data_IF_427071649473
#
_entry.id   IF_427071649473
#
_cell.length_a   1.000
_cell.length_b   1.000
_cell.length_c   1.000
_cell.angle_alpha   90.00
_cell.angle_beta   90.00
_cell.angle_gamma   90.00
#
_symmetry.space_group_name_H-M   'P 1'
#
loop_
_entity.id
_entity.type
_entity.pdbx_description
1 polymer ?
#
# COMPACT_ATOMS: atom_id res chain seq x y z
N UNK A 1 -26.78 10.66 23.73
CA UNK A 1 -27.81 9.98 22.89
C UNK A 1 -27.43 8.49 24.02
N UNK A 2 -28.46 7.53 24.68
CA UNK A 2 -28.61 6.36 25.41
C UNK A 2 -28.61 5.45 23.97
N UNK A 3 -28.55 4.69 24.27
CA UNK A 3 -29.05 3.44 23.35
C UNK A 3 -30.40 3.17 23.26
N UNK A 4 -31.14 3.59 24.32
CA UNK A 4 -32.08 2.68 24.66
C UNK A 4 -33.10 4.30 24.22
N UNK A 5 -32.74 5.64 24.27
CA UNK A 5 -32.99 6.54 24.06
C UNK A 5 -32.93 6.38 22.35
N UNK A 6 -31.99 5.88 21.24
CA UNK A 6 -32.09 6.20 20.04
C UNK A 6 -32.62 4.65 19.84
N UNK A 7 -32.87 3.73 20.12
CA UNK A 7 -33.97 2.55 20.01
C UNK A 7 -35.40 3.54 19.93
N UNK A 8 -35.84 3.06 20.72
CA UNK A 8 -36.93 4.45 21.22
C UNK A 8 -37.27 5.38 19.83
N UNK A 9 -36.18 6.37 19.88
CA UNK A 9 -36.32 7.36 18.85
C UNK A 9 -36.34 6.58 17.38
N UNK A 10 -35.91 5.58 16.84
CA UNK A 10 -36.10 4.71 15.39
C UNK A 10 -37.42 4.35 15.45
N UNK A 11 -37.92 3.55 16.48
CA UNK A 11 -39.62 2.71 16.48
C UNK A 11 -40.37 3.67 16.89
N UNK A 12 -40.18 5.00 17.52
CA UNK A 12 -41.93 6.00 16.60
C UNK A 12 -41.68 6.93 15.69
N UNK A 13 -40.04 6.74 15.07
CA UNK A 13 -39.57 7.60 13.99
C UNK A 13 -40.62 6.20 12.87
N UNK A 14 -40.35 5.04 12.93
CA UNK A 14 -40.80 3.80 11.91
C UNK A 14 -42.65 3.78 11.96
N UNK A 15 -43.06 3.89 13.32
CA UNK A 15 -44.25 3.95 13.85
C UNK A 15 -44.78 5.30 13.17
N UNK A 16 -44.58 6.42 13.20
CA UNK A 16 -44.69 7.66 12.49
C UNK A 16 -44.87 7.60 10.80
N UNK A 17 -43.95 7.03 10.54
CA UNK A 17 -43.99 7.04 8.90
C UNK A 17 -45.24 5.95 8.81
N UNK A 18 -45.29 4.79 9.03
CA UNK A 18 -46.58 3.68 9.03
C UNK A 18 -48.15 4.55 9.12
N UNK A 19 -47.85 5.34 10.35
CA UNK A 19 -49.35 5.63 10.34
C UNK A 19 -49.82 6.87 9.47
N UNK A 20 -48.80 7.74 9.05
CA UNK A 20 -48.60 9.07 7.79
C UNK A 20 -49.45 8.46 6.81
N UNK A 21 -49.96 7.19 6.19
CA UNK A 21 -50.19 6.33 5.60
C UNK A 21 -49.39 6.98 3.93
N UNK A 22 -48.58 8.43 3.68
CA UNK A 22 -47.96 8.57 2.79
C UNK A 22 -46.57 7.88 2.16
N UNK A 23 -46.93 7.78 0.83
CA UNK A 23 -45.18 7.15 0.50
C UNK A 23 -43.79 7.47 1.31
N UNK A 24 -43.51 6.60 1.27
CA UNK A 24 -42.16 6.39 1.79
C UNK A 24 -41.29 7.56 1.44
N UNK A 25 -40.77 7.85 -0.31
CA UNK A 25 -40.40 8.59 -0.31
C UNK A 25 -40.59 10.67 -0.47
N UNK A 26 -42.04 10.44 0.12
CA UNK A 26 -42.58 11.92 0.14
C UNK A 26 -42.69 12.20 1.63
N UNK A 27 -42.34 11.04 2.39
CA UNK A 27 -42.45 11.28 3.78
C UNK A 27 -40.77 11.68 4.19
N UNK A 28 -40.06 10.78 3.83
CA UNK A 28 -39.15 11.55 3.97
C UNK A 28 -38.44 12.50 4.10
N UNK A 29 -39.03 12.95 2.27
CA UNK A 29 -39.03 14.61 1.75
C UNK A 29 -39.68 15.80 2.64
N UNK A 30 -40.82 15.47 3.16
CA UNK A 30 -41.85 16.40 4.16
C UNK A 30 -41.07 16.38 5.39
N UNK A 31 -40.77 15.49 6.15
CA UNK A 31 -40.48 15.14 7.73
C UNK A 31 -38.92 15.45 7.67
N UNK A 32 -38.22 15.97 8.99
CA UNK A 32 -36.70 15.42 9.25
C UNK A 32 -36.94 13.71 9.89
N UNK A 33 -36.11 12.89 9.38
CA UNK A 33 -36.13 11.35 9.82
C UNK A 33 -34.79 11.42 10.25
N UNK A 34 -34.49 10.57 11.43
CA UNK A 34 -33.09 10.24 11.80
C UNK A 34 -32.63 9.75 11.21
N UNK A 35 -32.79 8.96 10.30
CA UNK A 35 -32.46 7.61 9.82
C UNK A 35 -32.57 7.71 7.80
N UNK A 36 -31.79 7.46 7.39
CA UNK A 36 -31.98 7.52 6.18
C UNK A 36 -32.82 6.53 5.55
N UNK A 37 -32.99 6.74 4.05
CA UNK A 37 -34.73 5.62 3.86
C UNK A 37 -34.23 4.13 3.12
N UNK A 38 -32.81 4.06 3.58
CA UNK A 38 -32.22 2.85 3.32
C UNK A 38 -32.08 1.93 4.34
N UNK A 39 -31.49 2.99 5.34
CA UNK A 39 -31.92 2.55 6.79
C UNK A 39 -33.23 2.25 7.28
N UNK A 40 -34.37 2.66 7.29
CA UNK A 40 -35.61 2.62 7.12
C UNK A 40 -35.84 0.74 7.09
N UNK A 41 -35.51 0.35 5.85
CA UNK A 41 -36.22 -1.06 5.06
C UNK A 41 -35.10 -1.56 5.78
N UNK A 42 -34.03 -1.53 6.15
CA UNK A 42 -33.18 -2.57 7.08
C UNK A 42 -33.69 -2.34 8.67
N UNK A 43 -34.35 -1.33 9.29
CA UNK A 43 -34.78 -1.39 10.45
C UNK A 43 -36.01 -2.12 10.60
N UNK A 44 -37.16 -2.03 9.28
CA UNK A 44 -38.18 -2.98 9.00
C UNK A 44 -37.65 -4.47 9.24
N UNK A 45 -36.81 -4.91 8.26
CA UNK A 45 -36.33 -6.29 8.34
C UNK A 45 -36.59 -6.72 9.05
N UNK A 46 -35.28 -6.02 10.37
CA UNK A 46 -34.34 -6.77 11.45
C UNK A 46 -35.43 -6.94 12.27
N UNK A 47 -36.59 -6.07 12.54
CA UNK A 47 -37.38 -5.66 13.29
C UNK A 47 -38.35 -7.20 13.41
N UNK A 48 -38.94 -7.31 11.93
CA UNK A 48 -39.57 -8.40 11.20
C UNK A 48 -38.60 -9.74 11.46
N UNK A 49 -37.80 -9.80 11.66
CA UNK A 49 -36.94 -10.72 12.40
C UNK A 49 -36.54 -11.28 13.50
N UNK A 50 -35.99 -10.18 14.11
CA UNK A 50 -35.69 -10.46 15.56
C UNK A 50 -36.29 -9.56 16.54
N UNK A 51 -37.18 -8.71 16.41
CA UNK A 51 -37.95 -8.15 17.15
C UNK A 51 -36.96 -6.57 17.58
N UNK A 52 -37.35 -6.02 18.60
CA UNK A 52 -36.86 -4.56 19.16
C UNK A 52 -35.67 -5.16 19.41
N UNK A 53 -35.08 -6.34 19.99
CA UNK A 53 -33.52 -6.95 20.62
C UNK A 53 -32.58 -6.78 18.93
N UNK A 54 -33.08 -6.52 18.04
CA UNK A 54 -32.37 -6.25 16.73
C UNK A 54 -31.89 -4.58 16.39
N UNK A 55 -32.41 -4.25 16.89
CA UNK A 55 -32.20 -2.70 16.59
C UNK A 55 -31.09 -2.19 17.81
N UNK A 56 -30.99 -3.20 18.61
CA UNK A 56 -30.00 -2.90 19.62
C UNK A 56 -28.44 -2.54 19.09
N UNK A 57 -27.91 -2.29 19.56
CA UNK A 57 -25.97 -2.53 19.06
C UNK A 57 -24.89 -3.48 19.95
N UNK A 58 -24.93 -4.56 19.34
CA UNK A 58 -24.13 -5.93 19.79
C UNK A 58 -22.96 -5.24 19.76
N UNK A 59 -22.39 -4.40 18.95
CA UNK A 59 -20.99 -4.34 19.04
C UNK A 59 -20.52 -4.02 20.68
N UNK A 60 -20.89 -3.87 21.18
CA UNK A 60 -20.28 -3.53 22.64
C UNK A 60 -20.45 -4.79 23.39
N UNK A 61 -21.01 -5.85 23.12
CA UNK A 61 -21.01 -7.40 23.47
C UNK A 61 -19.63 -7.93 23.66
N UNK A 62 -18.82 -7.39 22.91
CA UNK A 62 -17.46 -8.25 23.09
C UNK A 62 -17.28 -8.94 22.23
N UNK A 63 -18.06 -9.87 21.71
CA UNK A 63 -18.13 -11.29 21.29
C UNK A 63 -19.00 -11.48 19.88
N UNK A 64 -19.12 -10.22 18.99
CA UNK A 64 -19.91 -10.32 18.06
C UNK A 64 -18.81 -10.40 16.47
N UNK A 65 -18.12 -10.86 16.76
CA UNK A 65 -17.12 -11.52 15.88
C UNK A 65 -17.43 -12.45 15.26
N UNK A 66 -16.77 -12.61 13.65
CA UNK A 66 -16.84 -13.66 12.73
C UNK A 66 -15.71 -15.06 13.60
N UNK A 67 -15.09 -14.55 14.54
CA UNK A 67 -13.52 -14.71 14.87
C UNK A 67 -14.10 -15.27 16.46
N UNK A 68 -14.55 -16.84 16.67
CA UNK A 68 -14.91 -17.06 17.35
C UNK A 68 -13.69 -17.70 18.41
N UNK A 69 -13.39 -18.28 19.19
CA UNK A 69 -12.59 -18.69 20.58
C UNK A 69 -12.08 -20.15 19.63
N UNK A 70 -13.45 -20.82 19.05
CA UNK A 70 -12.85 -22.22 18.29
C UNK A 70 -11.86 -22.09 17.02
N UNK A 71 -12.63 -20.92 16.68
CA UNK A 71 -11.74 -20.62 15.25
C UNK A 71 -10.01 -20.31 15.03
N UNK A 72 -9.77 -19.27 16.72
CA UNK A 72 -9.00 -18.49 17.37
C UNK A 72 -7.71 -19.65 17.36
N UNK A 73 -8.13 -20.92 18.12
CA UNK A 73 -7.43 -21.81 18.33
C UNK A 73 -6.76 -22.51 16.84
N UNK A 74 -7.76 -22.97 16.46
CA UNK A 74 -7.55 -23.42 14.76
C UNK A 74 -6.39 -23.06 13.90
N UNK A 75 -6.42 -21.40 14.06
CA UNK A 75 -5.36 -20.66 13.06
C UNK A 75 -4.88 -20.74 13.98
N UNK A 76 -4.51 -21.02 15.37
CA UNK A 76 -3.12 -20.63 15.27
C UNK A 76 -2.58 -22.44 15.73
N UNK A 77 -3.05 -23.15 15.61
CA UNK A 77 -2.44 -24.73 15.34
C UNK A 77 -2.15 -24.64 14.05
N UNK A 78 -3.19 -24.53 12.74
CA UNK A 78 -2.79 -24.34 12.07
C UNK A 78 -1.14 -23.55 11.37
N UNK A 79 -1.18 -22.16 12.16
CA UNK A 79 -0.56 -21.11 11.67
C UNK A 79 1.00 -22.04 12.47
N UNK A 80 0.85 -22.51 13.54
CA UNK A 80 2.05 -23.03 14.29
C UNK A 80 2.77 -24.37 13.48
N UNK A 81 1.99 -25.08 12.79
CA UNK A 81 2.34 -26.00 11.85
C UNK A 81 3.21 -25.71 10.54
N UNK A 82 2.68 -24.61 10.22
CA UNK A 82 2.87 -24.23 8.74
C UNK A 82 3.15 -22.24 8.89
N UNK A 83 4.09 -21.98 9.71
CA UNK A 83 3.99 -20.19 9.78
C UNK A 83 3.77 -19.83 8.03
N UNK A 84 4.39 -19.60 7.02
CA UNK A 84 4.22 -19.84 5.68
C UNK A 84 2.73 -19.60 5.00
N UNK A 85 2.35 -20.19 5.34
CA UNK A 85 0.73 -20.12 4.81
C UNK A 85 0.36 -18.74 4.45
N UNK A 86 -0.40 -18.30 3.27
CA UNK A 86 -0.83 -17.13 3.02
C UNK A 86 -2.13 -17.09 3.35
N UNK A 87 -2.95 -15.63 3.37
CA UNK A 87 -3.80 -15.33 4.44
C UNK A 87 -4.80 -15.92 3.40
N UNK A 88 -4.92 -15.74 2.01
CA UNK A 88 -6.26 -16.62 1.34
C UNK A 88 -6.27 -18.13 1.53
N UNK A 89 -5.05 -19.17 1.74
CA UNK A 89 -4.78 -20.21 1.63
C UNK A 89 -5.71 -20.83 3.00
N UNK A 90 -5.42 -19.61 4.53
CA UNK A 90 -5.70 -19.82 5.55
C UNK A 90 -7.13 -19.28 5.53
N UNK A 91 -7.70 -18.27 5.08
CA UNK A 91 -9.36 -18.45 4.71
C UNK A 91 -9.72 -19.57 4.35
N UNK A 92 -9.26 -20.08 3.14
CA UNK A 92 -10.19 -21.24 2.71
C UNK A 92 -10.13 -22.24 3.21
N UNK A 93 -8.85 -22.92 4.21
CA UNK A 93 -9.09 -23.77 5.40
C UNK A 93 -10.30 -23.01 6.47
N UNK A 94 -10.35 -22.31 6.66
CA UNK A 94 -11.16 -21.93 7.84
C UNK A 94 -12.87 -21.81 6.88
N UNK A 95 -13.29 -21.75 5.61
CA UNK A 95 -14.07 -21.57 5.25
C UNK A 95 -14.79 -23.19 4.83
N UNK A 96 -13.78 -23.99 4.45
CA UNK A 96 -13.66 -25.31 4.31
C UNK A 96 -14.58 -26.02 5.93
N UNK A 97 -13.68 -25.44 6.90
CA UNK A 97 -13.69 -26.03 8.06
C UNK A 97 -14.84 -25.71 8.97
N UNK A 98 -15.18 -24.54 8.90
CA UNK A 98 -16.09 -23.66 9.73
C UNK A 98 -17.72 -23.30 8.92
N UNK A 99 -17.42 -22.61 7.68
CA UNK A 99 -18.49 -22.60 6.81
C UNK A 99 -18.37 -20.98 6.98
N UNK A 100 -17.19 -20.35 7.36
CA UNK A 100 -17.60 -19.45 7.62
C UNK A 100 -16.28 -18.58 7.21
N UNK A 101 -16.88 -17.24 6.24
CA UNK A 101 -16.10 -16.35 5.46
C UNK A 101 -15.13 -15.12 6.11
N UNK A 102 -14.35 -15.02 6.73
CA UNK A 102 -13.47 -14.14 7.37
C UNK A 102 -12.20 -13.41 6.66
N UNK A 103 -12.31 -11.86 6.54
CA UNK A 103 -11.04 -11.32 5.83
C UNK A 103 -9.74 -11.46 6.02
N UNK A 104 -9.52 -11.35 5.01
CA UNK A 104 -7.70 -11.03 5.13
C UNK A 104 -7.77 -10.15 6.35
N UNK A 105 -7.95 -9.20 5.96
CA UNK A 105 -7.95 -7.88 7.15
C UNK A 105 -7.87 -8.49 8.53
N UNK A 106 -8.69 -9.37 8.93
CA UNK A 106 -9.16 -9.74 10.06
C UNK A 106 -7.73 -10.86 10.28
N UNK A 107 -7.63 -11.64 9.32
CA UNK A 107 -6.63 -12.96 9.85
C UNK A 107 -5.27 -11.81 10.10
N UNK A 108 -5.10 -11.28 9.27
CA UNK A 108 -3.73 -10.31 8.99
C UNK A 108 -3.74 -9.98 11.10
N UNK A 109 -4.33 -9.22 10.74
CA UNK A 109 -4.99 -8.55 12.64
C UNK A 109 -4.67 -9.36 13.42
N UNK A 110 -5.42 -9.91 13.22
CA UNK A 110 -5.01 -11.58 14.39
C UNK A 110 -3.98 -12.19 14.50
N UNK A 111 -3.51 -12.41 13.50
CA UNK A 111 -2.25 -13.18 13.45
C UNK A 111 -0.90 -12.06 14.21
N UNK A 112 -1.01 -11.08 13.87
CA UNK A 112 -0.40 -9.94 14.04
C UNK A 112 -0.28 -10.23 16.25
N UNK A 113 -1.61 -10.08 16.63
CA UNK A 113 -2.18 -9.92 17.65
C UNK A 113 -1.55 -10.92 18.72
N UNK A 114 -1.07 -12.02 18.02
CA UNK A 114 -0.53 -13.56 18.60
C UNK A 114 0.50 -13.70 18.39
N UNK A 115 1.21 -12.87 17.50
CA UNK A 115 2.90 -12.81 17.17
C UNK A 115 3.39 -13.68 16.39
N UNK A 116 1.75 -14.41 15.31
CA UNK A 116 2.34 -15.50 14.10
C UNK A 116 2.50 -14.94 13.12
N UNK A 117 3.06 -13.74 12.91
CA UNK A 117 2.98 -13.24 11.39
C UNK A 117 3.90 -13.89 10.42
N UNK A 118 3.25 -13.90 8.93
CA UNK A 118 3.79 -15.05 7.91
C UNK A 118 5.47 -14.72 7.91
N UNK A 119 6.09 -15.40 7.87
CA UNK A 119 7.56 -15.96 7.52
C UNK A 119 7.54 -15.70 5.99
N UNK A 120 7.66 -15.35 4.75
CA UNK A 120 8.28 -15.06 3.71
C UNK A 120 8.59 -16.41 2.95
N UNK A 121 8.12 -16.78 2.57
CA UNK A 121 9.17 -17.56 1.55
C UNK A 121 9.85 -17.14 0.73
N UNK A 122 11.21 -17.94 0.78
CA UNK A 122 12.15 -17.06 -0.21
C UNK A 122 11.50 -17.65 -1.71
N UNK A 123 11.29 -16.54 -2.47
CA UNK A 123 10.39 -16.36 -3.65
C UNK A 123 11.61 -17.20 -4.82
N UNK A 124 11.39 -17.97 -5.04
CA UNK A 124 12.47 -18.56 -6.26
C UNK A 124 12.06 -17.66 -7.41
N UNK A 125 13.38 -16.81 -7.56
CA UNK A 125 13.26 -16.06 -8.30
C UNK A 125 12.45 -16.08 -10.26
N UNK A 126 11.45 -16.82 -10.43
CA UNK A 126 11.87 -17.19 -12.13
C UNK A 126 11.67 -16.34 -12.62
N UNK A 127 12.94 -16.31 -13.27
CA UNK A 127 13.66 -15.51 -13.89
C UNK A 127 13.07 -15.76 -15.50
N UNK A 128 11.59 -15.39 -15.99
CA UNK A 128 12.00 -15.13 -17.13
C UNK A 128 12.72 -15.23 -18.27
N UNK A 129 13.57 -15.76 -18.73
CA UNK A 129 14.44 -15.28 -19.61
C UNK A 129 13.88 -14.93 -21.20
N UNK A 130 13.76 -14.39 -21.35
CA UNK A 130 13.69 -13.05 -22.13
C UNK A 130 14.46 -13.16 -22.81
N UNK A 131 14.79 -14.23 -24.22
CA UNK A 131 15.61 -14.09 -25.46
C UNK A 131 15.69 -12.95 -26.47
N UNK A 132 16.83 -11.93 -25.82
CA UNK A 132 16.76 -10.18 -26.35
C UNK A 132 18.23 -10.79 -27.04
N UNK A 133 17.75 -11.31 -28.74
CA UNK A 133 18.82 -10.77 -29.65
C UNK A 133 19.96 -9.90 -29.72
N UNK A 134 19.45 -8.59 -29.43
CA UNK A 134 20.17 -7.23 -29.36
C UNK A 134 20.97 -7.03 -27.95
N UNK A 135 20.66 -7.65 -26.70
CA UNK A 135 21.47 -7.46 -25.64
C UNK A 135 22.76 -7.95 -25.92
N UNK A 136 22.18 -9.64 -26.64
CA UNK A 136 23.72 -10.67 -26.73
C UNK A 136 24.50 -10.44 -27.64
N UNK A 137 24.30 -9.39 -28.76
CA UNK A 137 24.83 -8.77 -29.98
C UNK A 137 25.41 -7.73 -29.18
N UNK A 138 25.53 -6.77 -28.35
CA UNK A 138 26.42 -5.82 -27.92
C UNK A 138 26.63 -6.79 -26.64
N UNK A 139 26.56 -7.51 -26.20
CA UNK A 139 27.54 -7.92 -25.06
C UNK A 139 28.84 -8.91 -26.06
N UNK A 140 27.81 -9.29 -27.38
CA UNK A 140 29.44 -10.42 -27.85
C UNK A 140 30.59 -8.98 -28.35
N UNK A 141 29.99 -7.82 -28.87
CA UNK A 141 31.08 -7.26 -29.53
C UNK A 141 31.71 -6.44 -28.73
N UNK A 142 31.21 -6.16 -27.55
CA UNK A 142 31.97 -5.28 -26.16
C UNK A 142 32.77 -6.46 -25.89
N UNK A 143 32.97 -7.74 -25.45
CA UNK A 143 33.86 -9.10 -25.40
C UNK A 143 35.27 -9.07 -26.50
N UNK A 144 34.69 -9.18 -27.86
CA UNK A 144 35.37 -9.37 -29.13
C UNK A 144 36.48 -7.72 -28.85
N UNK A 145 35.47 -6.79 -28.88
CA UNK A 145 36.39 -5.40 -28.92
C UNK A 145 37.30 -5.52 -28.05
N UNK A 146 36.91 -6.02 -27.00
CA UNK A 146 38.05 -5.97 -25.38
C UNK A 146 37.70 -4.21 -24.56
N UNK A 147 36.49 -4.16 -25.38
CA UNK A 147 36.36 -2.53 -24.98
C UNK A 147 36.11 -2.65 -23.10
N UNK A 148 35.33 -3.21 -22.74
CA UNK A 148 35.28 -3.88 -21.46
C UNK A 148 36.66 -3.65 -20.63
N UNK A 149 37.32 -4.44 -21.05
CA UNK A 149 38.82 -4.67 -20.83
C UNK A 149 39.58 -3.05 -20.69
N UNK A 150 39.31 -2.80 -21.66
CA UNK A 150 39.85 -1.04 -21.77
C UNK A 150 39.13 -0.18 -21.00
N UNK A 151 38.04 -0.19 -20.80
CA UNK A 151 37.05 0.89 -19.66
C UNK A 151 37.58 0.41 -18.24
N UNK A 152 37.54 -1.10 -18.17
CA UNK A 152 38.22 -1.47 -16.72
C UNK A 152 38.84 -1.03 -16.54
N UNK A 153 40.10 -1.30 -17.02
CA UNK A 153 41.88 -0.73 -16.88
C UNK A 153 41.34 1.04 -16.78
N UNK A 154 40.84 1.78 -17.86
CA UNK A 154 41.31 3.21 -17.47
C UNK A 154 40.82 3.43 -16.15
N UNK A 155 39.33 3.18 -15.98
CA UNK A 155 38.67 3.49 -14.55
C UNK A 155 39.86 2.97 -13.18
N UNK A 156 40.57 1.72 -13.09
CA UNK A 156 41.20 1.67 -12.40
C UNK A 156 42.49 2.45 -12.44
N UNK A 157 43.19 2.66 -13.65
CA UNK A 157 44.29 4.10 -13.52
C UNK A 157 43.90 4.88 -12.94
N UNK A 158 42.71 5.48 -13.38
CA UNK A 158 42.18 6.90 -12.92
C UNK A 158 42.26 6.71 -11.56
N UNK A 159 41.53 5.84 -11.00
CA UNK A 159 41.24 5.53 -9.38
C UNK A 159 42.48 5.74 -8.69
N UNK A 160 43.02 4.57 -9.48
CA UNK A 160 44.91 5.05 -8.31
C UNK A 160 45.41 5.90 -8.66
N UNK A 161 45.27 6.67 -9.69
CA UNK A 161 46.24 8.25 -9.77
C UNK A 161 45.57 9.01 -8.79
N UNK A 162 44.07 9.48 -8.92
CA UNK A 162 43.04 9.58 -7.81
C UNK A 162 43.95 9.58 -6.64
N UNK A 163 43.75 8.17 -5.88
CA UNK A 163 44.60 7.97 -4.62
C UNK A 163 45.72 8.20 -4.33
N UNK A 164 46.61 8.52 -5.15
CA UNK A 164 48.09 8.79 -5.12
C UNK A 164 48.20 10.04 -4.98
N UNK A 165 47.16 11.01 -5.64
CA UNK A 165 46.70 12.35 -5.33
C UNK A 165 47.30 13.19 -4.38
N UNK A 166 47.61 14.46 -3.99
CA UNK A 166 47.91 15.00 -2.65
C UNK A 166 46.30 15.31 -2.10
N UNK A 167 45.16 15.22 -2.62
CA UNK A 167 43.88 15.91 -2.48
C UNK A 167 43.14 14.70 -1.78
N UNK A 168 43.59 13.40 -2.49
CA UNK A 168 43.07 12.44 -2.08
C UNK A 168 43.35 11.67 -0.24
N UNK A 169 44.97 12.38 -0.14
CA UNK A 169 45.66 12.22 1.22
C UNK A 169 44.86 13.21 2.06
N UNK A 170 44.36 14.23 1.75
CA UNK A 170 43.70 15.54 2.15
C UNK A 170 42.43 15.29 2.79
N UNK A 171 41.72 14.43 1.58
CA UNK A 171 40.46 14.00 2.25
C UNK A 171 39.92 12.42 2.45
N UNK A 172 41.50 11.99 3.21
CA UNK A 172 41.43 10.56 3.45
C UNK A 172 40.58 10.95 5.02
N UNK A 173 41.01 11.54 5.71
CA UNK A 173 40.17 11.92 7.32
C UNK A 173 38.94 12.39 7.21
N UNK A 174 38.36 12.99 6.04
CA UNK A 174 36.42 13.17 5.93
C UNK A 174 36.05 12.23 5.66
N UNK A 175 35.34 12.00 6.80
CA UNK A 175 33.91 11.20 7.10
C UNK A 175 32.98 10.81 5.78
N UNK A 176 32.60 9.90 5.80
CA UNK A 176 31.88 9.30 4.35
C UNK A 176 30.53 10.40 3.98
N UNK A 177 30.01 10.93 4.96
CA UNK A 177 29.24 12.16 5.05
C UNK A 177 29.88 13.85 5.21
N UNK A 178 29.66 14.58 4.46
CA UNK A 178 29.97 16.12 4.74
C UNK A 178 28.67 17.01 4.50
N UNK A 179 27.54 17.29 5.43
CA UNK A 179 26.80 17.78 5.44
C UNK A 179 27.12 19.76 5.21
N UNK A 180 28.01 20.19 6.23
CA UNK A 180 28.74 21.42 5.97
C UNK A 180 29.29 21.28 4.82
N UNK A 181 29.74 20.65 3.28
CA UNK A 181 30.17 21.35 2.53
C UNK A 181 29.02 21.12 1.33
N UNK A 182 27.91 19.88 1.73
CA UNK A 182 26.65 20.14 0.83
C UNK A 182 25.66 21.62 1.40
N UNK A 183 26.46 23.06 2.01
CA UNK A 183 25.82 23.47 2.04
C UNK A 183 25.53 24.60 0.08
N UNK A 184 25.91 23.71 -0.25
CA UNK A 184 25.97 24.13 -1.88
C UNK A 184 25.75 23.10 -2.75
N UNK A 185 25.18 22.33 -2.51
CA UNK A 185 24.85 21.05 -3.07
C UNK A 185 23.59 21.34 -4.08
N UNK A 186 23.64 20.81 -5.62
CA UNK A 186 22.21 21.21 -6.41
C UNK A 186 21.28 20.01 -6.02
N UNK A 187 21.25 19.56 -4.85
CA UNK A 187 20.22 18.94 -4.72
C UNK A 187 20.07 18.80 -2.70
N UNK A 188 19.44 19.63 -2.36
CA UNK A 188 19.12 19.68 -0.94
C UNK A 188 17.20 19.69 -0.49
N UNK A 189 17.12 19.38 -0.22
CA UNK A 189 15.81 19.49 0.23
C UNK A 189 14.91 20.20 -0.18
N UNK A 190 15.37 22.09 0.39
CA UNK A 190 14.75 23.01 -0.47
C UNK A 190 14.59 23.40 -2.07
N UNK A 191 15.97 22.39 -2.46
CA UNK A 191 15.56 22.94 -4.07
C UNK A 191 14.84 21.76 -4.71
N UNK A 192 15.01 20.49 -4.07
CA UNK A 192 13.80 19.56 -4.33
C UNK A 192 12.51 19.99 -4.37
N UNK A 193 12.16 21.00 -3.42
CA UNK A 193 10.58 21.67 -3.08
C UNK A 193 10.76 23.12 -4.06
N UNK A 194 11.36 23.32 -4.66
CA UNK A 194 10.76 24.54 -5.79
C UNK A 194 10.31 23.96 -6.99
N UNK A 195 9.35 24.91 -7.15
CA UNK A 195 7.93 24.57 -8.32
C UNK A 195 8.46 24.28 -9.33
N UNK A 196 9.94 24.65 -10.41
CA UNK A 196 10.22 24.66 -11.40
C UNK A 196 11.09 23.49 -11.62
N UNK A 197 11.91 22.76 -10.27
CA UNK A 197 12.50 21.12 -10.25
C UNK A 197 11.53 20.51 -9.92
N UNK A 198 9.82 20.34 -9.34
CA UNK A 198 9.10 19.41 -9.29
C UNK A 198 8.15 19.29 -10.90
N UNK A 199 8.18 19.93 -11.36
CA UNK A 199 7.37 20.48 -12.47
C UNK A 199 8.45 20.18 -14.07
N UNK A 200 9.42 20.28 -13.46
CA UNK A 200 10.33 19.63 -14.63
C UNK A 200 10.85 18.05 -14.08
N UNK A 201 10.97 17.34 -12.89
CA UNK A 201 11.37 16.86 -12.55
C UNK A 201 11.21 15.15 -13.91
N UNK A 202 9.27 15.09 -14.02
CA UNK A 202 9.20 14.42 -15.02
C UNK A 202 8.61 14.72 -16.58
N UNK A 203 9.27 16.03 -16.86
CA UNK A 203 9.12 16.18 -17.94
C UNK A 203 10.12 15.40 -19.04
N UNK A 204 9.70 14.92 -20.39
CA UNK A 204 10.75 13.94 -21.23
C UNK A 204 12.27 15.13 -21.44
N UNK A 205 13.03 14.46 -21.70
CA UNK A 205 14.30 14.80 -22.29
C UNK A 205 13.68 16.03 -23.13
N UNK A 206 13.28 16.10 -24.02
CA UNK A 206 13.07 16.86 -25.03
C UNK A 206 12.67 18.54 -24.57
N UNK A 207 11.60 18.39 -23.47
CA UNK A 207 11.07 19.38 -22.88
C UNK A 207 11.67 20.06 -21.70
N UNK A 208 12.81 19.28 -21.07
CA UNK A 208 13.67 19.95 -19.75
C UNK A 208 15.31 20.50 -21.22
N UNK A 209 15.22 19.99 -22.12
CA UNK A 209 16.34 20.82 -22.85
C UNK A 209 15.68 22.08 -23.26
N UNK A 210 15.67 23.38 -22.54
CA UNK A 210 15.47 24.06 -23.63
C UNK A 210 16.42 24.80 -24.62
N UNK A 211 16.17 25.03 -25.88
CA UNK A 211 16.91 25.51 -26.24
C UNK A 211 18.31 25.87 -26.46
N UNK A 212 19.38 24.81 -26.80
CA UNK A 212 20.60 24.83 -27.20
C UNK A 212 21.34 24.56 -28.90
N UNK A 213 19.72 24.89 -29.67
CA UNK A 213 19.73 24.33 -30.83
C UNK A 213 20.21 25.57 -32.22
N UNK A 214 21.18 26.70 -31.53
CA UNK A 214 21.57 27.35 -32.34
C UNK A 214 23.00 27.88 -31.93
N UNK A 215 23.69 27.13 -31.69
CA UNK A 215 25.14 27.62 -31.74
C UNK A 215 26.30 26.84 -32.05
N UNK A 216 26.29 25.82 -32.72
CA UNK A 216 27.37 24.55 -32.80
C UNK A 216 26.56 23.99 -34.28
N UNK A 217 26.27 24.71 -35.10
CA UNK A 217 26.24 23.86 -36.69
C UNK A 217 27.24 25.42 -37.56
N UNK A 218 28.21 25.63 -37.60
CA UNK A 218 28.91 26.51 -38.20
C UNK A 218 30.36 26.29 -38.03
N UNK A 219 31.00 25.27 -38.49
CA UNK A 219 32.53 24.95 -39.14
C UNK A 219 32.20 23.42 -39.45
N UNK A 220 31.42 22.86 -40.24
CA UNK A 220 32.32 22.18 -41.47
C UNK A 220 33.05 22.47 -42.99
#
# INVERSE_FOLDING_TARGET
MSEEERVCEILNAIQNIKDSKLAITKYFEQNSVPFSREQYYRYCRTLQKSGEDGLHDKRKDGNYTKLTERIKDYIVSTVKENQSISSPQLQSKILNQFDVKISESCLNTFRASVSLTRIATPKEEKYKYQKSGGGEILTCLAFITGIIEIYTRTILERVNEIRQSPLFEQNKNLGEDHPDIRSRGKFTTEYNQLKSVRENRFKSIDEKIQWKGARYWSRC
#
